data_IF_264415917203
#
_entry.id   IF_264415917203
#
_cell.length_a   1.000
_cell.length_b   1.000
_cell.length_c   1.000
_cell.angle_alpha   90.00
_cell.angle_beta   90.00
_cell.angle_gamma   90.00
#
_symmetry.space_group_name_H-M   'P 1'
#
loop_
_entity.id
_entity.type
_entity.pdbx_description
1 polymer ?
#
# COMPACT_ATOMS: atom_id res chain seq x y z
N UNK A 1 4.67 -2.35 -34.02
CA UNK A 1 3.48 -1.96 -32.98
C UNK A 1 4.10 -1.58 -31.62
N UNK A 2 4.11 -0.40 -30.85
CA UNK A 2 4.98 -0.49 -29.61
C UNK A 2 3.74 -0.70 -28.92
N UNK A 3 3.22 -1.04 -27.83
CA UNK A 3 2.49 -0.51 -26.70
C UNK A 3 3.01 0.18 -25.66
N UNK A 4 2.76 1.03 -24.54
CA UNK A 4 3.43 1.65 -23.67
C UNK A 4 2.32 1.13 -22.40
N UNK A 5 2.73 0.36 -22.04
CA UNK A 5 2.20 -0.08 -20.72
C UNK A 5 2.21 1.03 -19.32
N UNK A 6 1.24 1.81 -18.64
CA UNK A 6 1.53 2.94 -17.66
C UNK A 6 0.21 2.99 -17.09
N UNK A 7 0.44 3.38 -15.19
CA UNK A 7 -0.54 3.59 -15.20
C UNK A 7 -0.65 5.25 -14.70
N UNK A 8 -2.10 5.94 -15.28
CA UNK A 8 -2.24 7.14 -15.31
C UNK A 8 -3.05 7.56 -14.24
N UNK A 9 -3.65 8.36 -13.84
CA UNK A 9 -4.34 9.41 -12.78
C UNK A 9 -4.71 10.00 -13.76
N UNK A 10 -6.50 10.10 -13.95
CA UNK A 10 -7.25 10.81 -14.35
C UNK A 10 -8.05 11.78 -13.57
N UNK A 11 -7.61 13.17 -13.07
CA UNK A 11 -8.38 14.46 -12.52
C UNK A 11 -9.67 14.13 -12.38
N UNK A 12 -10.51 14.36 -11.40
CA UNK A 12 -11.68 14.99 -11.35
C UNK A 12 -12.69 15.75 -13.07
N UNK A 13 -11.84 15.92 -13.40
CA UNK A 13 -11.64 17.10 -15.03
C UNK A 13 -11.72 16.27 -15.87
N UNK A 14 -11.65 14.78 -16.21
CA UNK A 14 -11.31 14.11 -17.01
C UNK A 14 -9.63 14.43 -17.40
N UNK A 15 -9.01 14.84 -17.15
CA UNK A 15 -7.76 15.46 -17.58
C UNK A 15 -6.85 14.11 -17.32
N UNK A 16 -5.63 13.68 -18.24
CA UNK A 16 -4.38 13.50 -18.31
C UNK A 16 -3.77 13.92 -18.44
N UNK A 17 -2.78 13.65 -17.69
CA UNK A 17 -1.17 14.35 -17.99
C UNK A 17 -0.33 13.12 -17.75
N UNK A 18 1.06 12.54 -19.15
CA UNK A 18 1.80 11.96 -18.82
C UNK A 18 3.01 12.05 -19.26
N UNK A 19 4.08 11.71 -19.20
CA UNK A 19 5.48 11.82 -19.52
C UNK A 19 5.42 10.84 -20.46
N UNK A 20 5.75 10.79 -21.80
CA UNK A 20 6.22 9.58 -22.21
C UNK A 20 7.86 9.34 -21.99
N UNK A 21 8.10 8.16 -22.41
CA UNK A 21 9.60 7.47 -22.09
C UNK A 21 10.90 8.35 -23.66
N UNK A 22 11.32 8.82 -22.82
CA UNK A 22 12.42 9.88 -23.71
C UNK A 22 12.95 9.23 -25.08
N UNK A 23 13.38 7.94 -25.50
CA UNK A 23 13.29 7.22 -26.67
C UNK A 23 12.35 7.32 -28.02
N UNK A 24 11.27 7.54 -27.69
CA UNK A 24 10.14 8.62 -28.35
C UNK A 24 10.69 9.90 -29.23
N UNK A 25 10.87 9.77 -30.68
CA UNK A 25 11.64 10.89 -31.26
C UNK A 25 10.01 11.78 -31.20
N UNK A 26 10.18 13.08 -31.51
CA UNK A 26 9.55 13.95 -31.55
C UNK A 26 8.50 14.14 -33.15
N UNK A 27 7.73 13.93 -33.17
CA UNK A 27 6.92 13.81 -34.47
C UNK A 27 5.48 13.51 -33.82
N UNK A 28 4.79 13.26 -35.56
CA UNK A 28 3.20 12.89 -35.08
C UNK A 28 2.96 11.21 -35.11
N UNK A 29 2.79 10.82 -33.98
CA UNK A 29 2.63 9.22 -33.40
C UNK A 29 0.96 8.94 -33.38
N UNK A 30 0.65 7.76 -33.78
CA UNK A 30 -0.47 7.00 -33.26
C UNK A 30 -0.85 6.74 -32.40
N UNK A 31 -1.41 7.32 -30.79
CA UNK A 31 -1.79 6.68 -30.18
C UNK A 31 -2.72 5.93 -29.53
N UNK A 32 -2.51 5.27 -28.84
CA UNK A 32 -3.83 3.98 -28.64
C UNK A 32 -4.03 3.89 -27.02
N UNK A 33 -5.07 4.49 -26.50
CA UNK A 33 -5.59 4.39 -24.71
C UNK A 33 -6.28 3.43 -24.97
N UNK A 34 -5.70 2.48 -23.52
CA UNK A 34 -6.94 1.57 -23.26
C UNK A 34 -7.00 1.59 -21.68
N UNK A 35 -8.22 1.87 -21.28
CA UNK A 35 -8.36 1.79 -19.82
C UNK A 35 -8.94 0.54 -19.45
N UNK A 36 -7.96 0.34 -18.65
CA UNK A 36 -8.64 -1.54 -17.87
C UNK A 36 -9.36 -0.38 -16.25
N UNK A 37 -10.30 -0.68 -16.11
CA UNK A 37 -10.64 -0.28 -14.80
C UNK A 37 -10.43 -1.41 -13.53
N UNK A 38 -9.41 -1.23 -13.03
CA UNK A 38 -9.21 -2.49 -12.18
C UNK A 38 -9.64 -1.02 -10.57
N UNK A 39 -10.62 -1.64 -10.41
CA UNK A 39 -10.90 -1.65 -8.89
C UNK A 39 -9.81 -1.75 -7.75
N UNK A 40 -9.17 -1.04 -7.49
CA UNK A 40 -7.84 -1.01 -6.84
C UNK A 40 -9.03 -1.49 -5.59
N UNK A 41 -9.06 -2.57 -4.83
CA UNK A 41 -9.75 -2.75 -3.91
C UNK A 41 -9.08 -2.14 -2.56
N UNK A 42 -9.83 -0.96 -1.94
CA UNK A 42 -9.41 0.34 -0.90
C UNK A 42 -8.18 -0.13 -0.58
N UNK A 43 -6.82 0.74 -0.70
CA UNK A 43 -5.93 0.78 -0.54
C UNK A 43 -5.91 0.12 0.96
N UNK A 44 -5.55 -1.18 1.51
CA UNK A 44 -5.50 -1.35 2.84
C UNK A 44 -5.77 -0.40 3.96
N UNK A 45 -6.83 -0.52 4.46
CA UNK A 45 -6.82 0.81 5.56
C UNK A 45 -6.24 0.74 6.93
N UNK A 46 -4.56 0.94 6.97
CA UNK A 46 -3.79 0.61 8.10
C UNK A 46 -4.32 1.77 9.20
N UNK A 47 -4.98 2.28 9.23
CA UNK A 47 -5.92 2.96 10.44
C UNK A 47 -6.82 1.96 11.49
N UNK A 48 -7.35 0.49 11.25
CA UNK A 48 -8.67 0.11 11.58
C UNK A 48 -7.75 -1.73 11.79
N UNK A 49 -7.12 -2.00 12.64
CA UNK A 49 -6.90 -3.32 12.80
C UNK A 49 -7.61 -3.95 13.35
N UNK A 50 -8.18 -4.64 13.40
CA UNK A 50 -8.46 -5.91 14.27
C UNK A 50 -7.93 -5.79 15.76
N UNK A 51 -8.62 -5.17 16.67
CA UNK A 51 -8.47 -5.01 18.36
C UNK A 51 -8.74 -6.39 18.95
N UNK A 52 -7.61 -7.46 18.50
CA UNK A 52 -7.94 -8.54 19.78
C UNK A 52 -7.77 -8.00 21.82
N UNK A 53 -9.05 -8.26 22.70
CA UNK A 53 -9.14 -7.87 23.81
C UNK A 53 -9.27 -9.41 24.18
N UNK A 54 -7.62 -9.44 25.07
CA UNK A 54 -7.46 -10.48 25.72
C UNK A 54 -7.93 -10.35 27.33
N UNK A 55 -9.02 -9.76 27.71
CA UNK A 55 -9.62 -9.15 28.82
C UNK A 55 -8.60 -8.41 30.04
N UNK A 56 -9.17 -8.08 31.05
CA UNK A 56 -8.20 -7.17 32.03
C UNK A 56 -7.15 -8.63 32.34
N UNK A 57 -5.27 -7.76 32.60
CA UNK A 57 -5.07 -8.64 33.41
C UNK A 57 -5.14 -8.94 34.70
N UNK A 58 -4.79 -9.73 35.47
CA UNK A 58 -4.64 -10.38 36.75
C UNK A 58 -4.34 -9.32 38.06
N UNK A 59 -4.62 -9.37 38.30
CA UNK A 59 -3.57 -8.47 39.65
C UNK A 59 -2.81 -8.94 40.45
N UNK A 60 -1.99 -7.99 40.27
CA UNK A 60 -0.43 -8.47 40.24
C UNK A 60 0.35 -9.58 39.70
N UNK A 61 0.28 -9.30 38.40
CA UNK A 61 0.74 -10.15 37.30
C UNK A 61 1.87 -9.51 37.26
N UNK A 62 3.04 -10.11 37.45
CA UNK A 62 4.50 -9.43 37.12
C UNK A 62 5.31 -10.48 36.14
N UNK A 63 5.06 -9.69 35.02
CA UNK A 63 5.99 -9.55 33.60
C UNK A 63 7.51 -9.69 33.97
N UNK A 64 8.11 -9.05 35.17
CA UNK A 64 9.55 -8.93 34.95
C UNK A 64 10.09 -10.34 34.88
N UNK A 65 11.74 -10.08 34.11
CA UNK A 65 12.36 -11.34 33.85
C UNK A 65 13.00 -12.15 34.96
N UNK A 66 12.59 -12.01 36.14
CA UNK A 66 13.01 -12.73 37.24
C UNK A 66 11.69 -13.33 37.81
N UNK A 67 10.74 -13.00 37.59
CA UNK A 67 9.42 -13.61 37.38
C UNK A 67 9.13 -14.52 36.38
N UNK A 68 9.41 -14.21 35.29
CA UNK A 68 9.47 -15.10 34.32
C UNK A 68 10.59 -16.50 34.39
N UNK A 69 12.02 -16.29 34.44
CA UNK A 69 12.75 -17.21 34.21
C UNK A 69 13.33 -16.65 35.66
N UNK A 70 12.99 -16.98 36.92
CA UNK A 70 13.79 -16.74 37.78
C UNK A 70 15.06 -15.52 38.11
N UNK A 71 15.42 -15.79 39.42
CA UNK A 71 17.47 -15.11 39.29
C UNK A 71 18.08 -15.76 38.76
N UNK A 72 18.07 -17.34 37.90
CA UNK A 72 18.96 -18.13 37.64
C UNK A 72 19.79 -17.58 36.54
N UNK A 73 19.57 -16.33 35.88
CA UNK A 73 19.95 -15.63 34.70
C UNK A 73 21.49 -14.75 34.39
N UNK A 74 22.16 -15.16 35.94
CA UNK A 74 23.55 -15.06 36.39
C UNK A 74 24.72 -16.18 35.39
#
# INVERSE_FOLDING_TARGET
>A
MRSIETTIRIEQDGAFMGKLPGDIPPGRHRAVLVIDDQVIANPENLTKFPVDSCGVWPSGLDLGRSAIYGDNGR
#
